data_IF_256572916297
#
_entry.id   IF_256572916297
#
_cell.length_a   1.000
_cell.length_b   1.000
_cell.length_c   1.000
_cell.angle_alpha   90.00
_cell.angle_beta   90.00
_cell.angle_gamma   90.00
#
_symmetry.space_group_name_H-M   'P 1'
#
loop_
_entity.id
_entity.type
_entity.pdbx_description
1 polymer ?
#
# COMPACT_ATOMS: atom_id res chain seq x y z
N UNK A 1 18.20 -4.22 6.39
CA UNK A 1 16.83 -4.35 5.56
C UNK A 1 15.47 -4.16 6.69
N UNK A 2 14.57 -4.01 5.75
CA UNK A 2 13.19 -3.46 7.22
C UNK A 2 12.68 -4.83 7.45
N UNK A 3 12.18 -4.68 8.71
CA UNK A 3 11.14 -5.57 8.71
C UNK A 3 9.83 -5.37 8.23
N UNK A 4 8.65 -6.22 8.69
CA UNK A 4 7.24 -6.04 8.16
C UNK A 4 6.94 -5.33 9.15
N UNK A 5 7.18 -5.16 10.65
CA UNK A 5 6.58 -4.62 11.21
C UNK A 5 6.97 -3.39 10.88
N UNK A 6 8.43 -3.03 10.90
CA UNK A 6 8.80 -1.37 10.75
C UNK A 6 7.97 -0.94 9.08
N UNK A 7 7.68 -1.84 8.17
CA UNK A 7 7.47 -1.99 6.84
C UNK A 7 5.94 -1.13 7.49
N UNK A 8 5.05 -1.73 8.10
CA UNK A 8 3.67 -1.61 8.53
C UNK A 8 3.48 -0.44 8.82
N UNK A 9 3.95 0.19 9.94
CA UNK A 9 4.32 1.06 10.59
C UNK A 9 4.61 2.24 9.80
N UNK A 10 5.03 2.43 9.05
CA UNK A 10 5.91 3.42 8.53
C UNK A 10 4.91 3.60 6.97
N UNK A 11 4.18 2.76 6.57
CA UNK A 11 3.22 2.98 5.65
C UNK A 11 1.65 3.43 6.32
N UNK A 12 1.35 3.38 7.35
CA UNK A 12 0.83 3.47 8.25
C UNK A 12 0.48 5.06 8.47
N UNK A 13 1.79 5.60 8.95
CA UNK A 13 2.44 6.40 9.34
C UNK A 13 2.29 7.97 7.78
N UNK A 14 2.12 6.70 6.68
CA UNK A 14 2.21 7.81 5.63
C UNK A 14 0.82 8.40 5.03
N UNK A 15 0.19 6.92 5.22
CA UNK A 15 -1.54 7.21 5.19
C UNK A 15 -2.03 8.60 6.33
N UNK A 16 -1.81 7.88 7.69
CA UNK A 16 -2.06 9.32 8.51
C UNK A 16 -2.01 10.55 7.91
N UNK A 17 -0.13 10.49 7.71
CA UNK A 17 -0.12 11.76 7.80
C UNK A 17 -0.44 12.86 6.22
N UNK A 18 -1.08 11.55 5.46
CA UNK A 18 -1.22 12.05 4.21
C UNK A 18 -2.73 12.48 4.28
N UNK A 19 -3.92 12.16 5.39
CA UNK A 19 -4.98 12.29 5.69
C UNK A 19 -6.28 11.65 4.46
N UNK A 20 -5.46 10.25 4.42
CA UNK A 20 -5.95 9.17 3.48
C UNK A 20 -6.78 8.50 4.44
N UNK A 21 -8.05 8.04 3.94
CA UNK A 21 -9.05 7.13 4.50
C UNK A 21 -8.61 5.74 3.98
N UNK A 22 -7.14 5.06 4.33
CA UNK A 22 -6.80 3.76 4.72
C UNK A 22 -6.57 3.17 5.62
N UNK A 23 -6.25 1.58 5.70
CA UNK A 23 -5.82 1.16 7.07
C UNK A 23 -5.11 -0.13 6.08
N UNK A 24 -3.74 -0.75 6.56
CA UNK A 24 -3.16 -1.53 6.31
C UNK A 24 -3.48 -2.41 7.44
N UNK A 25 -4.16 -3.38 6.12
CA UNK A 25 -4.67 -4.68 7.71
C UNK A 25 -3.74 -5.81 6.95
N UNK A 26 -2.89 -6.46 6.11
CA UNK A 26 -1.98 -7.07 5.71
C UNK A 26 -0.45 -7.25 5.46
N UNK A 27 0.25 -7.49 5.43
CA UNK A 27 1.61 -7.02 5.46
C UNK A 27 2.27 -8.57 5.48
N UNK A 28 2.94 -9.18 4.28
CA UNK A 28 3.85 -10.38 4.43
C UNK A 28 5.05 -10.30 3.18
N UNK A 29 6.24 -11.26 3.56
CA UNK A 29 7.32 -10.74 2.39
C UNK A 29 6.51 -11.87 1.28
N UNK A 30 7.29 -12.01 -0.09
CA UNK A 30 7.00 -12.56 -1.08
C UNK A 30 8.03 -12.44 -1.45
N UNK A 31 8.33 -13.40 -2.75
CA UNK A 31 9.44 -13.15 -3.81
C UNK A 31 10.27 -14.12 -3.25
N UNK A 32 11.61 -14.39 -3.91
CA UNK A 32 12.63 -15.08 -3.61
C UNK A 32 13.64 -14.39 -3.39
N UNK A 33 14.73 -14.52 -2.89
CA UNK A 33 16.51 -14.37 -3.56
C UNK A 33 15.82 -12.75 -3.60
N UNK A 34 16.40 -12.33 -5.05
CA UNK A 34 16.97 -11.01 -4.69
C UNK A 34 15.62 -10.29 -5.75
N UNK A 35 14.02 -11.09 -5.42
CA UNK A 35 13.09 -10.55 -6.14
C UNK A 35 12.25 -10.20 -5.20
N UNK A 36 12.69 -10.81 -3.97
CA UNK A 36 11.95 -10.27 -2.61
C UNK A 36 11.15 -8.94 -2.89
N UNK A 37 10.26 -8.84 -2.30
CA UNK A 37 9.41 -7.43 -2.04
C UNK A 37 8.25 -7.92 -1.15
N UNK A 38 7.57 -6.35 -0.61
CA UNK A 38 7.03 -6.99 0.51
C UNK A 38 5.23 -6.75 -0.37
N UNK A 39 4.07 -7.91 0.20
CA UNK A 39 2.94 -7.36 -0.17
C UNK A 39 1.94 -7.33 0.81
N UNK A 40 1.31 -6.14 0.33
CA UNK A 40 0.60 -5.12 1.62
C UNK A 40 -0.59 -4.88 0.62
N UNK A 41 -1.60 -5.10 1.99
CA UNK A 41 -3.24 -4.88 2.01
C UNK A 41 -3.51 -3.70 2.26
N UNK A 42 -3.95 -3.18 1.37
CA UNK A 42 -4.81 -2.01 2.41
C UNK A 42 -6.45 -1.95 2.04
N UNK A 43 -7.45 -1.54 2.68
CA UNK A 43 -8.49 -1.53 3.07
C UNK A 43 -9.02 0.27 2.75
N UNK A 44 -10.06 0.68 2.18
CA UNK A 44 -10.74 1.71 2.28
C UNK A 44 -11.90 1.92 1.96
N UNK A 45 -12.40 2.95 2.03
CA UNK A 45 -14.39 2.82 1.17
C UNK A 45 -15.12 3.39 1.81
N UNK A 46 -15.28 3.24 3.61
CA UNK A 46 -15.96 2.54 4.35
C UNK A 46 -17.23 3.57 4.44
N UNK A 47 -16.61 4.98 3.65
CA UNK A 47 -17.78 6.11 3.24
C UNK A 47 -17.53 7.04 2.12
N UNK A 48 -16.98 5.47 1.06
CA UNK A 48 -17.23 6.18 -0.24
C UNK A 48 -17.99 5.90 -1.56
N UNK A 49 -19.09 5.77 -0.65
CA UNK A 49 -20.47 5.50 -1.95
C UNK A 49 -20.11 4.80 -3.15
N UNK A 50 -19.00 4.20 -2.76
CA UNK A 50 -19.25 2.66 -3.65
C UNK A 50 -18.28 3.17 -5.28
N UNK A 51 -17.90 4.46 -4.85
CA UNK A 51 -17.64 5.14 -6.39
C UNK A 51 -15.70 4.78 -6.90
N UNK A 52 -15.55 4.18 -7.76
CA UNK A 52 -14.07 3.58 -8.11
C UNK A 52 -13.79 4.99 -8.57
N UNK A 53 -13.78 5.86 -9.15
CA UNK A 53 -13.49 6.72 -9.06
C UNK A 53 -12.32 7.45 -8.21
N UNK A 54 -13.06 8.10 -6.62
CA UNK A 54 -13.13 8.21 -5.20
C UNK A 54 -11.53 6.94 -4.93
N UNK A 55 -11.76 5.70 -5.30
CA UNK A 55 -10.84 4.62 -4.56
C UNK A 55 -9.86 4.86 -5.79
N UNK A 56 -9.92 5.06 -7.04
CA UNK A 56 -8.44 5.14 -7.64
C UNK A 56 -7.49 6.58 -7.08
N UNK A 57 -8.68 7.78 -6.81
CA UNK A 57 -7.92 8.62 -6.07
C UNK A 57 -7.17 8.89 -5.10
N UNK A 58 -8.17 7.85 -3.76
CA UNK A 58 -7.44 7.72 -2.49
C UNK A 58 -6.01 6.85 -3.05
N UNK A 59 -6.05 5.63 -3.99
CA UNK A 59 -4.94 4.72 -4.02
C UNK A 59 -3.33 5.77 -4.70
N UNK A 60 -3.90 6.48 -5.84
CA UNK A 60 -3.33 7.11 -6.02
C UNK A 60 -2.22 8.04 -5.35
N UNK A 61 -3.04 8.97 -4.96
CA UNK A 61 -2.33 9.38 -3.19
C UNK A 61 -1.95 8.68 -2.51
N UNK A 62 -1.37 7.40 -2.01
CA UNK A 62 -0.90 6.34 -1.52
C UNK A 62 0.13 6.32 -2.11
N UNK A 63 0.20 5.65 -3.22
CA UNK A 63 1.20 5.47 -4.36
C UNK A 63 2.04 6.31 -4.52
N UNK A 64 1.75 7.81 -4.44
CA UNK A 64 2.62 8.68 -4.57
C UNK A 64 3.42 9.28 -3.56
N UNK A 65 2.56 8.83 -2.48
CA UNK A 65 3.16 9.12 -1.01
C UNK A 65 4.24 8.11 -0.65
N UNK A 66 4.25 6.85 -0.53
CA UNK A 66 5.11 5.95 -0.67
C UNK A 66 6.57 5.77 -1.84
N UNK A 67 6.08 6.29 -2.45
CA UNK A 67 7.16 6.65 -3.63
C UNK A 67 7.94 7.99 -3.37
N UNK A 68 7.24 8.55 -2.83
CA UNK A 68 8.27 10.09 -2.06
C UNK A 68 8.84 9.98 -0.83
N UNK A 69 8.64 8.16 -0.27
CA UNK A 69 9.79 8.01 0.56
C UNK A 69 10.60 6.58 0.18
N UNK A 70 10.68 6.86 -1.22
CA UNK A 70 11.72 5.98 -1.67
C UNK A 70 11.21 4.75 -1.92
N UNK A 71 10.70 4.40 -2.10
CA UNK A 71 9.95 2.95 -2.03
C UNK A 71 9.13 2.85 -3.48
N UNK A 72 9.74 1.62 -3.73
CA UNK A 72 8.54 1.34 -5.56
C UNK A 72 7.52 0.88 -5.00
N UNK A 73 6.78 0.61 -5.84
CA UNK A 73 4.98 0.70 -5.50
C UNK A 73 4.60 -0.05 -6.77
N UNK A 74 3.54 -1.30 -6.79
CA UNK A 74 3.14 -1.64 -7.77
C UNK A 74 1.59 -2.09 -7.07
N UNK A 75 0.72 -1.87 -7.96
CA UNK A 75 -0.60 -2.49 -7.94
C UNK A 75 -0.59 -4.13 -8.18
N UNK A 76 -0.76 -5.11 -7.27
CA UNK A 76 -0.95 -6.41 -7.53
C UNK A 76 -2.10 -6.79 -8.09
N UNK A 77 -3.73 -6.36 -7.29
CA UNK A 77 -5.07 -6.44 -7.02
C UNK A 77 -5.46 -6.06 -6.29
N UNK A 78 -6.97 -5.46 -6.67
CA UNK A 78 -8.21 -5.31 -6.37
C UNK A 78 -9.25 -5.90 -6.17
N UNK A 79 -10.08 -5.51 -5.08
CA UNK A 79 -11.30 -6.16 -5.02
C UNK A 79 -12.17 -5.25 -3.83
N UNK A 80 -13.33 -5.33 -4.59
CA UNK A 80 -14.78 -4.07 -4.04
C UNK A 80 -15.70 -5.64 -3.25
N UNK A 81 -15.57 -5.05 -2.15
CA UNK A 81 -16.96 -6.25 -1.16
C UNK A 81 -18.03 -4.90 -1.84
N UNK A 82 -18.54 -5.41 -2.03
CA UNK A 82 -20.19 -5.26 -2.14
C UNK A 82 -20.80 -4.69 -1.02
N UNK A 83 -21.22 -5.60 -0.23
CA UNK A 83 -21.80 -5.58 0.60
C UNK A 83 -21.17 -4.69 1.80
N UNK A 84 -20.27 -4.76 2.39
CA UNK A 84 -19.56 -3.07 3.03
C UNK A 84 -19.33 -2.10 2.35
N UNK A 85 -19.40 -1.50 1.17
CA UNK A 85 -18.67 -0.69 0.73
C UNK A 85 -17.66 -0.60 0.82
N UNK A 86 -16.89 -1.52 0.74
CA UNK A 86 -15.08 -1.32 1.31
C UNK A 86 -14.05 -1.68 0.29
N UNK A 87 -13.24 -1.30 -0.49
CA UNK A 87 -12.25 -2.02 -1.11
C UNK A 87 -11.23 -2.58 -0.82
N UNK A 88 -10.16 -3.53 -1.31
CA UNK A 88 -9.27 -3.85 -0.66
C UNK A 88 -8.15 -3.51 -2.38
N UNK A 89 -7.08 -2.88 -1.66
CA UNK A 89 -5.79 -2.92 -2.64
C UNK A 89 -4.39 -3.52 -2.21
N UNK A 90 -4.30 -4.84 -2.78
CA UNK A 90 -3.09 -5.52 -2.50
C UNK A 90 -1.58 -4.80 -3.73
N UNK A 91 -0.77 -4.18 -2.79
CA UNK A 91 0.30 -3.67 -3.53
C UNK A 91 1.41 -4.36 -3.12
N UNK A 92 2.47 -4.25 -4.56
CA UNK A 92 3.90 -4.92 -3.61
C UNK A 92 4.54 -3.76 -4.13
N UNK A 93 5.16 -3.64 -2.55
CA UNK A 93 6.06 -2.45 -2.29
C UNK A 93 7.94 -2.97 -2.29
N UNK A 94 8.80 -2.79 -2.95
CA UNK A 94 9.87 -2.93 -2.44
C UNK A 94 10.93 -1.38 -2.41
N UNK A 95 11.56 -1.61 -1.27
CA UNK A 95 12.56 -0.15 -1.09
C UNK A 95 13.55 -0.42 -2.10
N UNK A 96 13.33 0.80 -2.56
CA UNK A 96 14.43 1.46 -3.97
C UNK A 96 15.89 0.89 -3.57
N UNK A 97 16.28 0.12 -3.39
CA UNK A 97 18.03 -0.37 -2.60
C UNK A 97 18.76 -0.67 -3.47
N UNK A 98 18.49 -0.04 -4.69
CA UNK A 98 19.87 0.49 -5.69
C UNK A 98 20.56 1.31 -5.35
N UNK A 99 20.11 2.06 -4.38
CA UNK A 99 21.32 3.27 -3.93
C UNK A 99 21.60 3.11 -2.75
N UNK A 100 21.05 1.91 -1.84
CA UNK A 100 21.84 1.66 -1.17
C UNK A 100 22.57 0.52 -0.94
N UNK A 101 22.64 -0.03 -2.03
CA UNK A 101 23.74 -1.32 -2.74
C UNK A 101 24.83 -0.88 -2.21
N UNK A 102 24.85 0.05 -1.92
CA UNK A 102 25.99 0.96 -1.27
C UNK A 102 26.01 0.52 -0.43
#
# INVERSE_FOLDING_TARGET
MMTIGKLTDNLQNVIDNSNLELEVIHSEMDGKNNDSFYKVTVSGGKNGNGKWGEYFSILSKFADAVESNGMEIWLVKMHNDAFDDVFYATFGIRRDEGEIGQ
#
